data_IF_902666248086
#
_entry.id   IF_902666248086
#
_cell.length_a   1.000
_cell.length_b   1.000
_cell.length_c   1.000
_cell.angle_alpha   90.00
_cell.angle_beta   90.00
_cell.angle_gamma   90.00
#
_symmetry.space_group_name_H-M   'P 1'
#
loop_
_entity.id
_entity.type
_entity.pdbx_description
1 polymer ?
#
# COMPACT_ATOMS: atom_id res chain seq x y z
N UNK A 1 -5.83 13.61 11.07
CA UNK A 1 -5.78 12.32 11.67
C UNK A 1 -5.08 11.11 11.93
N UNK A 2 -4.86 10.62 12.69
CA UNK A 2 -4.10 9.27 12.48
C UNK A 2 -4.93 7.91 13.40
N UNK A 3 -4.51 6.82 12.56
CA UNK A 3 -5.16 5.78 13.36
C UNK A 3 -3.95 5.03 13.29
N UNK A 4 -4.48 4.00 14.19
CA UNK A 4 -4.32 2.26 14.86
C UNK A 4 -3.05 2.05 13.87
N UNK A 5 -4.08 1.73 12.43
CA UNK A 5 -3.72 0.68 11.55
C UNK A 5 -5.23 0.91 10.66
N UNK A 6 -4.89 0.51 9.31
CA UNK A 6 -5.15 0.55 7.74
C UNK A 6 -6.71 0.19 8.29
N UNK A 7 -7.02 -0.96 8.75
CA UNK A 7 -8.22 -1.51 9.21
C UNK A 7 -9.39 -0.11 9.82
N UNK A 8 -8.66 0.23 10.91
CA UNK A 8 -9.34 1.52 11.65
C UNK A 8 -9.36 2.61 10.65
N UNK A 9 -8.62 2.80 10.30
CA UNK A 9 -8.63 4.28 9.11
C UNK A 9 -9.46 3.67 7.73
N UNK A 10 -9.38 2.41 7.44
CA UNK A 10 -11.02 2.09 6.45
C UNK A 10 -12.05 1.88 7.46
N UNK A 11 -12.16 2.06 8.64
CA UNK A 11 -13.11 1.72 9.23
C UNK A 11 -14.20 3.37 9.44
N UNK A 12 -13.02 4.03 9.95
CA UNK A 12 -13.25 5.52 10.31
C UNK A 12 -13.68 6.11 8.92
N UNK A 13 -13.05 5.72 8.01
CA UNK A 13 -13.05 6.95 6.55
C UNK A 13 -13.36 6.27 5.31
N UNK A 14 -14.27 6.67 5.02
CA UNK A 14 -15.37 6.98 3.42
C UNK A 14 -14.55 6.58 2.38
N UNK A 15 -13.43 7.42 2.50
CA UNK A 15 -13.15 8.06 0.80
C UNK A 15 -11.93 6.85 1.16
N UNK A 16 -11.50 6.78 2.37
CA UNK A 16 -10.01 5.96 2.62
C UNK A 16 -10.47 4.39 1.75
N UNK A 17 -11.88 3.98 2.14
CA UNK A 17 -12.31 2.42 1.81
C UNK A 17 -12.57 2.78 0.36
N UNK A 18 -13.38 3.77 -0.09
CA UNK A 18 -13.69 3.55 -1.12
C UNK A 18 -12.35 3.93 -2.57
N UNK A 19 -10.99 4.57 -1.81
CA UNK A 19 -9.92 4.55 -2.37
C UNK A 19 -9.23 3.06 -2.48
N UNK A 20 -9.45 2.29 -1.30
CA UNK A 20 -8.84 0.90 -1.20
C UNK A 20 -9.26 0.12 -2.00
N UNK A 21 -10.91 0.15 -2.29
CA UNK A 21 -11.81 -1.20 -2.42
C UNK A 21 -11.68 -0.78 -4.13
N UNK A 22 -11.26 -0.05 -4.86
CA UNK A 22 -11.07 0.38 -6.40
C UNK A 22 -9.58 0.25 -6.08
N UNK A 23 -8.76 -0.13 -5.70
CA UNK A 23 -6.99 -0.94 -6.18
C UNK A 23 -7.45 -2.04 -6.26
N UNK A 24 -6.05 -3.17 -7.31
CA UNK A 24 -6.25 -4.19 -7.64
C UNK A 24 -6.01 -4.99 -6.15
N UNK A 25 -7.21 -6.36 -6.21
CA UNK A 25 -6.70 -7.51 -5.16
C UNK A 25 -5.39 -7.62 -5.14
N UNK A 26 -4.38 -7.24 -5.23
CA UNK A 26 -2.89 -7.95 -5.52
C UNK A 26 -2.05 -6.34 -4.38
N UNK A 27 -2.30 -5.22 -5.23
CA UNK A 27 -2.15 -3.87 -4.60
C UNK A 27 -2.65 -4.08 -3.28
N UNK A 28 -4.20 -4.28 -2.37
CA UNK A 28 -5.02 -4.66 -1.48
C UNK A 28 -4.08 -5.54 -0.28
N UNK A 29 -3.93 -6.65 -1.31
CA UNK A 29 -3.02 -8.14 -0.14
C UNK A 29 -1.51 -7.19 0.59
N UNK A 30 -0.89 -6.63 -0.61
CA UNK A 30 0.17 -5.95 -0.32
C UNK A 30 0.82 -4.78 0.68
N UNK A 31 -0.66 -4.18 0.87
CA UNK A 31 -1.27 -2.95 2.11
C UNK A 31 -1.73 -3.55 3.20
N UNK A 32 -1.98 -4.75 3.17
CA UNK A 32 -2.99 -5.10 4.49
C UNK A 32 -1.79 -5.94 5.28
N UNK A 33 0.00 -6.42 4.62
CA UNK A 33 0.86 -6.59 4.88
C UNK A 33 1.45 -5.65 5.41
N UNK A 34 1.43 -4.41 5.20
CA UNK A 34 2.14 -3.32 5.29
C UNK A 34 0.73 -2.28 6.65
N UNK A 35 -0.40 -2.86 6.65
CA UNK A 35 -1.36 -2.48 7.50
C UNK A 35 -0.88 -1.35 8.89
N UNK A 36 0.28 -2.33 9.73
CA UNK A 36 0.53 -1.88 11.09
C UNK A 36 1.19 -0.56 10.89
N UNK A 37 1.45 0.27 9.37
CA UNK A 37 2.58 1.31 9.29
C UNK A 37 1.71 2.60 8.12
N UNK A 38 0.46 1.87 8.43
CA UNK A 38 -0.76 2.81 7.63
C UNK A 38 -1.73 3.63 8.34
N UNK A 39 -1.77 4.85 8.92
CA UNK A 39 -2.26 5.07 9.87
C UNK A 39 -2.86 6.56 9.08
N UNK A 40 -2.86 6.92 8.36
CA UNK A 40 -3.52 8.01 7.60
C UNK A 40 -3.84 7.45 5.73
N UNK A 41 -4.89 8.38 5.56
CA UNK A 41 -5.18 8.51 3.88
C UNK A 41 -3.73 8.57 3.04
N UNK A 42 -3.07 10.26 3.71
CA UNK A 42 -1.73 10.19 2.82
C UNK A 42 -0.61 8.77 2.98
N UNK A 43 -0.66 8.12 3.88
CA UNK A 43 0.06 7.17 3.84
C UNK A 43 -0.33 6.13 3.00
N UNK A 44 -1.70 6.05 3.32
CA UNK A 44 -2.01 4.93 2.17
C UNK A 44 -2.01 5.23 0.77
N UNK A 45 -2.02 6.83 0.35
CA UNK A 45 -2.02 6.93 -1.11
C UNK A 45 -0.54 6.91 -0.80
N UNK A 46 0.52 7.02 -0.44
CA UNK A 46 2.09 7.10 -0.52
C UNK A 46 2.07 5.65 -0.62
N UNK A 47 1.69 4.39 0.40
CA UNK A 47 2.26 3.51 0.09
C UNK A 47 1.65 2.53 -1.38
N UNK A 48 0.63 2.96 -1.97
CA UNK A 48 0.28 2.63 -3.45
C UNK A 48 0.85 3.23 -3.90
N UNK A 49 1.64 4.43 -4.51
CA UNK A 49 2.50 4.88 -5.05
C UNK A 49 3.85 4.53 -4.93
N UNK A 50 4.68 3.59 -4.14
CA UNK A 50 5.43 3.23 -4.03
C UNK A 50 5.27 1.88 -4.25
N UNK A 51 4.58 1.15 -3.95
CA UNK A 51 3.91 -0.23 -4.76
C UNK A 51 4.05 -0.52 -6.35
N UNK A 52 3.56 0.41 -7.01
CA UNK A 52 3.11 1.69 -8.11
C UNK A 52 4.38 1.86 -8.64
N UNK A 53 5.45 2.09 -8.17
CA UNK A 53 6.70 2.56 -8.79
C UNK A 53 7.56 1.16 -8.38
N UNK A 54 7.28 0.32 -7.35
CA UNK A 54 8.21 -0.93 -7.49
C UNK A 54 7.68 -1.85 -8.59
N UNK A 55 6.61 -1.81 -9.06
CA UNK A 55 6.14 -2.54 -10.23
C UNK A 55 6.43 -1.99 -11.21
N UNK A 56 6.93 -0.71 -11.66
CA UNK A 56 7.23 -0.08 -12.77
C UNK A 56 8.34 -0.48 -12.62
N UNK A 57 9.40 -0.18 -11.78
CA UNK A 57 10.81 -0.48 -11.99
C UNK A 57 10.73 -2.14 -12.22
N UNK A 58 10.12 -2.88 -11.94
CA UNK A 58 9.77 -4.60 -11.83
C UNK A 58 9.97 -4.68 -13.36
N UNK A 59 9.28 -3.70 -14.13
CA UNK A 59 8.88 -4.20 -15.92
C UNK A 59 10.20 -3.39 -16.56
N UNK A 60 10.87 -2.61 -15.88
CA UNK A 60 12.09 -1.88 -16.20
C UNK A 60 13.15 -2.26 -16.70
N UNK A 61 13.37 -3.27 -15.73
CA UNK A 61 14.94 -4.43 -15.62
C UNK A 61 15.22 -5.46 -14.38
N UNK A 62 14.43 -6.16 -13.98
CA UNK A 62 14.78 -7.72 -13.70
C UNK A 62 15.21 -7.16 -11.98
N UNK A 63 15.02 -6.03 -11.72
CA UNK A 63 15.51 -5.98 -10.25
C UNK A 63 14.35 -6.82 -8.72
N UNK A 64 15.04 -8.00 -8.46
CA UNK A 64 14.18 -8.76 -7.77
C UNK A 64 14.69 -8.64 -6.52
N UNK A 65 14.14 -7.67 -5.05
CA UNK A 65 14.83 -7.38 -3.68
C UNK A 65 14.95 -8.44 -3.21
N UNK A 66 13.92 -9.71 -3.56
CA UNK A 66 14.27 -10.66 -2.46
C UNK A 66 15.24 -12.11 -3.37
N UNK A 67 16.37 -11.44 -4.21
CA UNK A 67 17.47 -12.53 -4.43
C UNK A 67 18.78 -11.74 -4.42
N UNK A 68 18.70 -10.82 -4.01
CA UNK A 68 20.02 -9.91 -3.98
C UNK A 68 20.31 -9.24 -2.43
N UNK A 69 20.36 -9.63 -1.62
CA UNK A 69 21.12 -9.14 -0.07
C UNK A 69 22.39 -8.56 -0.03
N UNK A 70 22.01 -7.33 -0.01
CA UNK A 70 23.35 -6.61 0.65
C UNK A 70 24.71 -6.91 1.43
#
# INVERSE_FOLDING_TARGET
>A
MKYHNLQELLQNSRSSRTFFVSLPVELQCRLHEQSPYIHSAAELHAGVNALKALDRLSCLGKWNPKRDPV
#
